data_IF_578007053452
#
_entry.id   IF_578007053452
#
_cell.length_a   1.000
_cell.length_b   1.000
_cell.length_c   1.000
_cell.angle_alpha   90.00
_cell.angle_beta   90.00
_cell.angle_gamma   90.00
#
_symmetry.space_group_name_H-M   'P 1'
#
loop_
_entity.id
_entity.type
_entity.pdbx_description
1 polymer ?
#
# COMPACT_ATOMS: atom_id res chain seq x y z
N UNK A 1 7.87 1.51 -15.42
CA UNK A 1 8.10 2.15 -14.72
C UNK A 1 6.99 2.04 -13.38
N UNK A 2 8.01 1.32 -12.65
CA UNK A 2 6.92 0.98 -11.02
C UNK A 2 6.64 2.06 -10.18
N UNK A 3 5.36 1.78 -9.48
CA UNK A 3 5.09 2.78 -8.34
C UNK A 3 5.33 2.08 -7.20
N UNK A 4 5.77 2.77 -6.00
CA UNK A 4 6.14 2.28 -5.08
C UNK A 4 4.78 2.62 -4.00
N UNK A 5 3.78 1.74 -3.41
CA UNK A 5 3.02 2.51 -2.33
C UNK A 5 3.47 1.85 -0.94
N UNK A 6 3.84 3.27 -0.17
CA UNK A 6 3.38 2.68 0.89
C UNK A 6 2.41 2.55 2.00
N UNK A 7 2.25 1.43 2.02
CA UNK A 7 0.88 0.77 2.68
C UNK A 7 1.09 1.13 4.59
N UNK A 8 0.20 1.98 5.36
CA UNK A 8 -0.30 2.36 6.27
C UNK A 8 -1.05 1.17 7.11
N UNK A 9 -0.54 0.90 8.31
CA UNK A 9 -0.89 -0.39 9.44
C UNK A 9 -0.91 0.09 10.32
N UNK A 10 -1.73 -0.76 11.43
CA UNK A 10 -1.57 -1.05 12.97
C UNK A 10 -2.09 -2.12 13.41
N UNK A 11 -1.36 -3.23 12.48
CA UNK A 11 -1.27 -4.25 12.74
C UNK A 11 -2.78 -4.90 12.89
N UNK A 12 -3.50 -4.47 12.95
CA UNK A 12 -5.16 -4.63 12.94
C UNK A 12 -5.83 -4.78 11.94
N UNK A 13 -5.35 -3.79 10.79
CA UNK A 13 -6.07 -3.37 9.60
C UNK A 13 -5.02 -2.22 8.29
N UNK A 14 -5.21 -2.36 7.06
CA UNK A 14 -4.54 -1.54 6.58
C UNK A 14 -5.40 -0.43 6.62
N UNK A 15 -4.43 1.08 7.10
CA UNK A 15 -5.48 2.47 7.26
C UNK A 15 -6.00 2.58 5.84
N UNK A 16 -7.44 3.76 5.99
CA UNK A 16 -7.94 4.18 4.23
C UNK A 16 -7.58 5.08 3.68
N UNK A 17 -5.86 5.80 4.11
CA UNK A 17 -5.32 6.40 3.73
C UNK A 17 -4.67 5.55 2.31
N UNK A 18 -4.36 4.31 2.67
CA UNK A 18 -3.43 2.96 2.02
C UNK A 18 -4.19 2.95 0.52
N UNK A 19 -5.80 3.11 0.64
CA UNK A 19 -6.74 2.79 -0.54
C UNK A 19 -6.79 3.77 -1.54
N UNK A 20 -6.33 5.18 -0.74
CA UNK A 20 -6.29 6.25 -1.71
C UNK A 20 -5.18 6.90 -2.73
N UNK A 21 -4.05 6.42 -1.61
CA UNK A 21 -2.43 6.09 -2.27
C UNK A 21 -2.71 5.30 -3.64
N UNK A 22 -3.51 3.70 -3.24
CA UNK A 22 -3.44 3.04 -4.44
C UNK A 22 -4.06 3.35 -5.93
N UNK A 23 -4.99 4.12 -5.10
CA UNK A 23 -6.35 4.43 -6.42
C UNK A 23 -5.62 5.67 -6.78
N UNK A 24 -5.07 6.49 -6.60
CA UNK A 24 -3.78 7.41 -6.69
C UNK A 24 -2.84 6.94 -8.02
N UNK A 25 -2.01 5.46 -7.24
CA UNK A 25 -1.36 5.59 -8.03
C UNK A 25 -1.77 4.61 -9.28
N UNK A 26 -2.93 3.85 -9.42
CA UNK A 26 -3.69 3.25 -10.74
C UNK A 26 -3.91 3.94 -11.99
N UNK A 27 -4.24 5.21 -11.22
CA UNK A 27 -4.20 5.97 -12.36
C UNK A 27 -3.02 6.61 -13.45
N UNK A 28 -1.82 6.70 -12.28
CA UNK A 28 -0.65 7.24 -12.80
C UNK A 28 0.25 5.89 -13.70
N UNK A 29 -0.32 4.65 -13.51
CA UNK A 29 0.51 3.51 -14.10
C UNK A 29 -0.37 2.35 -13.62
N UNK A 30 0.29 1.04 -14.17
CA UNK A 30 -0.39 -0.56 -13.95
C UNK A 30 0.37 -0.92 -13.42
N UNK A 31 1.74 -0.42 -13.30
CA UNK A 31 2.89 -1.14 -12.64
C UNK A 31 3.62 -0.69 -11.04
N UNK A 32 2.28 -1.60 -10.05
CA UNK A 32 2.22 -0.57 -8.65
C UNK A 32 2.62 -1.90 -7.44
N UNK A 33 3.81 -1.63 -7.22
CA UNK A 33 4.14 -2.61 -5.71
C UNK A 33 3.46 -1.80 -4.57
N UNK A 34 3.07 -2.60 -3.48
CA UNK A 34 2.60 -1.99 -2.16
C UNK A 34 3.33 -2.64 -1.25
N UNK A 35 3.96 -2.14 -0.41
CA UNK A 35 5.32 -2.39 0.66
C UNK A 35 4.20 -2.33 1.97
N UNK A 36 4.12 -3.08 2.45
CA UNK A 36 3.25 -3.53 4.11
C UNK A 36 4.77 -3.60 5.15
N UNK A 37 5.23 -2.67 6.03
CA UNK A 37 6.37 -2.95 6.79
C UNK A 37 6.16 -2.81 7.98
N UNK A 38 6.29 -3.52 9.01
CA UNK A 38 6.02 -3.61 10.56
C UNK A 38 6.50 -4.71 11.05
N UNK A 39 6.66 -4.63 12.60
CA UNK A 39 6.88 -5.65 13.18
C UNK A 39 5.21 -6.49 13.59
N UNK A 40 5.19 -7.88 13.13
CA UNK A 40 3.84 -8.69 13.43
C UNK A 40 3.12 -7.65 12.10
N UNK A 41 3.54 -7.36 10.95
CA UNK A 41 2.67 -7.06 9.25
C UNK A 41 2.83 -8.87 9.10
N UNK A 42 1.27 -9.42 8.70
CA UNK A 42 1.21 -10.74 7.87
C UNK A 42 1.12 -10.51 6.80
N UNK A 43 1.97 -11.17 5.30
CA UNK A 43 1.58 -11.27 4.08
C UNK A 43 -0.12 -11.37 4.08
N UNK A 44 -0.74 -10.30 3.14
CA UNK A 44 -1.74 -9.98 2.79
C UNK A 44 -2.14 -10.63 1.60
#
# INVERSE_FOLDING_TARGET
MAILVYAEHDNAELKKATLSTVTAASQMGSDIHVLVAGSGCKPV
#
